data_IF_587733282528
#
_entry.id   IF_587733282528
#
_cell.length_a   1.000
_cell.length_b   1.000
_cell.length_c   1.000
_cell.angle_alpha   90.00
_cell.angle_beta   90.00
_cell.angle_gamma   90.00
#
_symmetry.space_group_name_H-M   'P 1'
#
loop_
_entity.id
_entity.type
_entity.pdbx_description
1 polymer ?
#
# COMPACT_ATOMS: atom_id res chain seq x y z
N UNK A 1 -7.29 29.80 1.82
CA UNK A 1 -7.34 28.43 2.18
C UNK A 1 -7.23 27.12 1.12
N UNK A 2 -7.51 27.42 -0.12
CA UNK A 2 -7.33 26.88 -0.93
C UNK A 2 -5.94 26.78 -1.82
N UNK A 3 -5.19 27.93 -1.48
CA UNK A 3 -4.28 28.09 -2.75
C UNK A 3 -3.07 27.85 -1.77
N UNK A 4 -2.98 27.47 -0.07
CA UNK A 4 -2.30 26.67 0.12
C UNK A 4 -2.55 25.45 0.34
N UNK A 5 -3.20 24.68 0.06
CA UNK A 5 -4.00 23.60 -0.93
C UNK A 5 -2.85 22.82 -1.93
N UNK A 6 -3.38 24.08 -3.08
CA UNK A 6 -2.89 23.70 -3.89
C UNK A 6 -1.23 24.07 -4.24
N UNK A 7 -1.08 24.79 -3.35
CA UNK A 7 0.78 24.86 -3.92
C UNK A 7 1.50 23.63 -2.80
N UNK A 8 0.80 22.89 -2.29
CA UNK A 8 1.32 21.45 -0.60
C UNK A 8 0.99 20.32 -1.99
N UNK A 9 -0.14 20.18 -2.50
CA UNK A 9 -0.53 19.41 -3.46
C UNK A 9 0.80 19.44 -4.49
N UNK A 10 1.32 20.16 -4.93
CA UNK A 10 1.98 20.16 -5.75
C UNK A 10 3.46 19.93 -5.33
N UNK A 11 3.64 19.91 -3.91
CA UNK A 11 4.94 19.63 -3.48
C UNK A 11 5.38 18.52 -3.50
N UNK A 12 6.57 18.11 -3.59
CA UNK A 12 7.31 16.78 -4.02
C UNK A 12 7.19 15.57 -2.86
N UNK A 13 6.34 16.14 -1.99
CA UNK A 13 5.68 15.01 -1.01
C UNK A 13 4.65 15.01 -0.84
N UNK A 14 3.75 15.50 -1.15
CA UNK A 14 2.39 15.00 -1.40
C UNK A 14 2.42 14.31 -2.71
N UNK A 15 2.92 15.07 -3.55
CA UNK A 15 3.42 14.19 -4.81
C UNK A 15 3.87 12.65 -4.69
N UNK A 16 4.89 12.54 -3.48
CA UNK A 16 5.29 11.42 -3.33
C UNK A 16 4.19 10.35 -2.19
N UNK A 17 3.34 10.97 -2.14
CA UNK A 17 2.17 10.33 -0.85
C UNK A 17 1.25 9.70 -1.79
N UNK A 18 1.09 10.82 -2.95
CA UNK A 18 -0.30 10.57 -3.60
C UNK A 18 0.42 9.50 -5.16
N UNK A 19 2.05 9.37 -5.25
CA UNK A 19 2.53 8.68 -5.80
C UNK A 19 2.40 7.25 -5.87
N UNK A 20 0.95 7.01 -5.09
CA UNK A 20 0.83 5.26 -4.14
C UNK A 20 2.25 4.72 -3.98
N UNK A 21 3.66 4.95 -3.69
CA UNK A 21 4.51 4.53 -3.19
C UNK A 21 3.56 3.79 -1.55
N UNK A 22 3.89 2.51 -1.13
CA UNK A 22 4.31 1.93 -0.58
C UNK A 22 5.60 1.86 0.39
N UNK A 23 5.75 3.31 0.67
CA UNK A 23 6.56 3.80 1.51
C UNK A 23 6.59 3.84 2.72
N UNK A 24 7.36 4.36 3.81
CA UNK A 24 6.80 4.11 5.45
C UNK A 24 5.96 5.48 5.34
N UNK A 25 5.85 6.13 5.08
CA UNK A 25 4.73 7.65 5.01
C UNK A 25 3.60 6.77 4.79
N UNK A 26 3.15 6.60 3.45
CA UNK A 26 2.02 5.93 2.96
C UNK A 26 1.57 4.70 3.98
N UNK A 27 2.14 3.87 4.19
CA UNK A 27 2.30 3.03 5.23
C UNK A 27 0.95 3.67 6.29
N UNK A 28 2.15 4.25 7.02
CA UNK A 28 1.80 5.20 8.17
C UNK A 28 0.09 5.58 8.29
N UNK A 29 0.18 6.37 6.82
CA UNK A 29 -1.60 7.18 6.83
C UNK A 29 -2.14 6.29 6.52
N UNK A 30 -1.94 4.79 5.83
CA UNK A 30 -3.20 3.64 6.05
C UNK A 30 -3.36 3.19 7.19
N UNK A 31 -2.27 3.05 8.18
CA UNK A 31 -2.50 2.15 9.32
C UNK A 31 -3.67 3.21 10.04
N UNK A 32 -2.96 4.20 10.57
CA UNK A 32 -3.98 5.68 10.94
C UNK A 32 -5.64 5.87 10.92
N UNK A 33 -5.53 5.99 8.91
CA UNK A 33 -6.42 5.81 8.16
C UNK A 33 -7.97 4.39 8.59
N UNK A 34 -7.02 3.73 8.75
CA UNK A 34 -7.74 1.95 8.80
C UNK A 34 -8.06 1.58 10.70
N UNK A 35 -7.18 2.19 11.58
CA UNK A 35 -7.40 1.94 13.00
C UNK A 35 -7.48 3.26 13.82
N UNK A 36 -7.79 4.56 12.75
CA UNK A 36 -8.31 5.60 13.78
C UNK A 36 -6.82 6.25 14.84
N UNK A 37 -6.83 6.76 15.36
CA UNK A 37 -6.15 7.02 16.81
C UNK A 37 -5.14 5.76 16.95
N UNK A 38 -3.84 5.73 17.08
CA UNK A 38 -2.88 4.56 17.20
C UNK A 38 -1.39 5.28 17.96
N UNK A 39 -0.92 4.45 19.10
CA UNK A 39 0.22 5.02 19.19
C UNK A 39 1.18 4.27 18.74
N UNK A 40 2.63 5.02 18.98
CA UNK A 40 3.53 4.77 18.15
C UNK A 40 4.20 3.23 18.31
N UNK A 41 4.04 2.76 19.58
CA UNK A 41 3.94 1.21 19.62
C UNK A 41 3.35 0.29 19.27
N UNK A 42 1.87 0.94 18.54
CA UNK A 42 1.27 -0.01 17.63
C UNK A 42 1.85 -0.30 16.17
N UNK A 43 2.72 0.78 16.13
CA UNK A 43 3.48 0.55 14.94
C UNK A 43 5.00 -1.05 14.92
N UNK A 44 5.26 -1.23 16.42
CA UNK A 44 5.98 -2.27 16.81
C UNK A 44 5.84 -3.10 17.99
N UNK A 45 4.68 -3.74 17.74
CA UNK A 45 4.04 -4.77 18.37
C UNK A 45 5.24 -5.87 18.96
N UNK A 46 5.53 -5.62 20.63
CA UNK A 46 6.55 -6.67 21.18
C UNK A 46 5.48 -8.10 21.07
N UNK A 47 6.48 -9.13 20.24
CA UNK A 47 6.11 -10.33 20.25
C UNK A 47 4.62 -11.10 19.81
N UNK A 48 3.58 -10.39 19.65
CA UNK A 48 2.42 -10.54 19.18
C UNK A 48 2.17 -10.79 17.72
N UNK A 49 2.26 -12.08 17.34
CA UNK A 49 1.74 -12.52 15.69
C UNK A 49 0.25 -11.63 14.95
N UNK A 50 -0.51 -11.75 16.26
CA UNK A 50 -2.13 -11.32 16.06
C UNK A 50 -2.05 -9.61 15.83
N UNK A 51 -1.45 -9.17 16.32
CA UNK A 51 -1.18 -7.11 16.48
C UNK A 51 -0.86 -6.38 15.58
N UNK A 52 0.14 -7.36 14.35
CA UNK A 52 0.67 -6.57 13.20
C UNK A 52 -0.53 -5.98 12.22
N UNK A 53 -0.58 -4.14 12.35
CA UNK A 53 -1.53 -3.47 11.46
C UNK A 53 -0.92 -4.42 9.80
N UNK A 54 0.08 -4.38 9.66
CA UNK A 54 1.03 -5.10 8.31
C UNK A 54 0.46 -6.16 7.73
N UNK A 55 -0.17 -7.16 8.62
CA UNK A 55 -0.57 -8.51 8.45
C UNK A 55 -1.86 -8.08 8.09
N UNK A 56 -2.56 -7.71 8.57
CA UNK A 56 -4.33 -6.61 8.20
C UNK A 56 -4.34 -5.97 7.00
N UNK A 57 -3.04 -5.37 6.94
CA UNK A 57 -2.89 -4.02 5.39
C UNK A 57 -2.75 -4.91 4.06
N UNK A 58 -1.85 -5.52 4.27
CA UNK A 58 -0.62 -6.06 3.21
C UNK A 58 -0.65 -8.06 3.01
N UNK A 59 -0.76 -8.38 4.13
CA UNK A 59 -0.52 -10.41 3.73
C UNK A 59 0.84 -10.20 3.58
N UNK A 60 1.55 -9.68 4.37
CA UNK A 60 3.48 -9.40 3.86
C UNK A 60 3.89 -11.03 5.16
N UNK A 61 4.34 -11.85 4.28
CA UNK A 61 4.74 -12.96 5.09
C UNK A 61 6.45 -12.36 4.65
N UNK A 62 6.75 -11.65 4.13
CA UNK A 62 8.39 -10.95 4.11
C UNK A 62 8.57 -9.88 3.27
N UNK A 63 7.91 -8.67 4.07
CA UNK A 63 8.28 -7.48 4.49
C UNK A 63 9.23 -7.35 6.41
N UNK A 64 10.23 -6.78 5.73
CA UNK A 64 11.09 -6.40 6.85
C UNK A 64 10.56 -5.22 7.62
N UNK A 65 10.39 -5.62 8.70
CA UNK A 65 9.67 -4.94 10.13
C UNK A 65 10.08 -3.39 10.00
N UNK A 66 9.17 -2.46 9.62
CA UNK A 66 9.87 -0.79 9.21
C UNK A 66 10.66 -0.39 10.38
N UNK A 67 11.91 -0.05 10.04
CA UNK A 67 12.82 0.46 11.04
C UNK A 67 12.11 1.58 11.48
N UNK A 68 12.27 1.31 13.12
CA UNK A 68 11.96 1.96 14.19
C UNK A 68 12.06 3.66 14.54
N UNK A 69 13.12 3.60 13.55
CA UNK A 69 14.06 5.04 13.30
C UNK A 69 13.45 5.68 12.22
N UNK A 70 13.43 4.73 10.99
CA UNK A 70 12.46 5.00 9.77
C UNK A 70 11.08 5.90 10.10
N UNK A 71 9.95 5.03 10.51
CA UNK A 71 8.49 5.42 10.97
C UNK A 71 8.97 6.56 11.73
N UNK A 72 9.72 6.63 12.71
CA UNK A 72 9.60 7.81 13.64
C UNK A 72 9.98 9.11 12.75
N UNK A 73 11.29 9.46 12.17
CA UNK A 73 11.74 10.16 11.41
C UNK A 73 10.66 10.53 9.81
N UNK A 74 9.78 9.55 9.90
CA UNK A 74 8.48 10.19 8.73
C UNK A 74 7.68 10.49 9.26
N UNK A 75 7.28 9.65 10.52
CA UNK A 75 5.78 10.33 11.60
C UNK A 75 6.61 12.00 11.96
N UNK A 76 7.56 12.29 11.92
CA UNK A 76 7.78 13.50 12.39
C UNK A 76 7.54 14.51 10.88
N UNK A 77 8.03 14.27 10.05
CA UNK A 77 7.70 14.66 8.85
C UNK A 77 6.30 14.88 8.68
N UNK A 78 5.34 13.80 9.06
CA UNK A 78 4.21 13.90 8.68
C UNK A 78 2.79 14.74 9.33
N UNK A 79 3.88 14.69 10.69
CA UNK A 79 3.37 15.89 11.51
C UNK A 79 4.00 17.58 11.32
N UNK A 80 5.19 17.65 10.63
CA UNK A 80 5.22 18.79 10.40
C UNK A 80 4.50 19.30 8.93
N UNK A 81 4.07 18.75 8.57
CA UNK A 81 3.82 18.74 6.93
C UNK A 81 1.89 18.50 7.47
N UNK A 82 1.62 18.68 8.73
CA UNK A 82 -0.11 18.95 8.95
C UNK A 82 -0.87 17.51 8.62
N UNK A 83 -0.41 16.30 8.06
CA UNK A 83 -1.13 15.33 7.74
C UNK A 83 -1.44 14.22 8.87
N UNK A 84 -0.71 14.42 9.94
CA UNK A 84 -0.94 13.62 11.17
C UNK A 84 -0.72 14.84 12.27
N UNK A 85 -1.42 14.34 13.26
CA UNK A 85 -1.60 15.48 14.73
C UNK A 85 -1.35 14.00 15.61
N UNK A 86 -0.79 14.74 17.04
CA UNK A 86 -0.27 13.72 17.79
C UNK A 86 -1.32 14.45 19.30
N UNK A 87 -2.15 13.83 19.98
CA UNK A 87 -2.50 14.07 20.90
C UNK A 87 -2.47 12.81 22.41
N UNK A 88 -1.87 13.85 23.32
CA UNK A 88 -1.05 12.88 24.08
C UNK A 88 0.24 11.70 23.14
N UNK A 89 -0.32 10.82 23.58
CA UNK A 89 0.42 9.18 23.18
C UNK A 89 -0.31 8.80 21.53
N UNK A 90 -1.24 9.87 21.60
CA UNK A 90 -1.95 9.21 20.16
C UNK A 90 -1.41 10.19 19.45
N UNK A 91 -1.53 9.22 18.10
CA UNK A 91 -1.24 9.97 16.44
C UNK A 91 -2.33 9.48 15.93
N UNK A 92 -3.10 10.94 14.62
CA UNK A 92 -4.57 10.48 13.97
C UNK A 92 -4.39 11.26 13.11
N UNK A 93 -4.84 10.42 11.72
CA UNK A 93 -4.76 11.54 10.74
C UNK A 93 -5.56 12.51 10.95
N UNK A 94 -4.77 14.10 10.19
CA UNK A 94 -5.53 15.56 10.33
C UNK A 94 -6.88 15.19 9.23
N UNK A 95 -7.78 16.28 8.79
CA UNK A 95 -8.74 15.39 8.17
C UNK A 95 -8.29 16.08 6.56
N UNK A 96 -7.06 17.04 6.90
CA UNK A 96 -6.03 17.36 5.64
C UNK A 96 -5.37 16.00 4.95
N UNK A 97 -5.12 15.10 5.98
CA UNK A 97 -4.50 13.38 5.94
C UNK A 97 -5.37 12.44 4.95
N UNK A 98 -6.27 12.67 6.09
CA UNK A 98 -7.77 11.51 5.42
C UNK A 98 -8.04 12.13 3.71
N UNK A 99 -7.92 13.33 3.61
CA UNK A 99 -8.47 14.04 2.07
C UNK A 99 -6.68 13.34 0.99
N UNK A 100 -6.13 13.44 1.76
CA UNK A 100 -4.86 13.09 1.05
C UNK A 100 -4.58 11.35 0.37
N UNK A 101 -5.10 10.82 1.79
CA UNK A 101 -4.88 9.23 1.45
C UNK A 101 -5.82 8.68 0.76
N UNK A 102 -6.83 9.25 0.38
CA UNK A 102 -8.20 9.12 -0.16
C UNK A 102 -8.14 8.15 -1.15
N UNK A 103 -7.42 8.21 -2.17
CA UNK A 103 -7.06 7.72 -3.41
C UNK A 103 -6.78 6.47 -3.14
N UNK A 104 -5.83 6.12 -2.29
CA UNK A 104 -5.01 4.87 -1.80
C UNK A 104 -6.32 3.92 -0.65
N UNK A 105 -7.15 4.65 -0.20
CA UNK A 105 -8.15 4.30 0.42
C UNK A 105 -9.06 3.13 -0.41
N UNK A 106 -9.65 4.16 -1.27
CA UNK A 106 -10.74 3.56 -2.70
C UNK A 106 -10.15 2.49 -3.51
N UNK A 107 -9.22 2.53 -3.63
CA UNK A 107 -8.79 1.44 -4.02
C UNK A 107 -8.58 0.06 -3.42
N UNK A 108 -8.20 0.32 -2.04
CA UNK A 108 -8.34 -1.18 -0.77
C UNK A 108 -10.10 -1.56 -0.72
N UNK A 109 -10.86 -0.73 -1.15
CA UNK A 109 -12.07 -0.97 -1.11
C UNK A 109 -12.62 -1.91 -1.92
N UNK A 110 -12.05 -2.27 -2.99
CA UNK A 110 -12.29 -3.73 -3.86
C UNK A 110 -12.07 -4.90 -2.54
N UNK A 111 -11.14 -4.83 -1.39
CA UNK A 111 -10.80 -6.05 -0.19
C UNK A 111 -12.48 -6.24 0.28
N UNK A 112 -12.91 -5.29 0.66
CA UNK A 112 -14.11 -5.49 0.86
C UNK A 112 -15.33 -6.23 0.36
N UNK A 113 -14.97 -6.52 -1.00
CA UNK A 113 -16.09 -7.19 -1.98
C UNK A 113 -15.46 -8.74 -1.61
N UNK A 114 -16.68 -9.43 -1.43
CA UNK A 114 -16.91 -11.12 -1.30
C UNK A 114 -15.94 -11.63 -2.62
N UNK A 115 -14.99 -12.38 -2.04
CA UNK A 115 -14.00 -13.27 -2.91
C UNK A 115 -14.89 -14.14 -3.81
N UNK A 116 -14.90 -14.07 -4.96
CA UNK A 116 -15.33 -14.98 -5.90
C UNK A 116 -14.86 -16.77 -6.36
N UNK A 117 -13.81 -17.06 -5.47
CA UNK A 117 -13.01 -18.31 -5.40
C UNK A 117 -11.77 -18.36 -6.41
N UNK A 118 -11.67 -17.50 -6.76
CA UNK A 118 -10.54 -17.58 -7.78
C UNK A 118 -9.46 -16.61 -7.42
N UNK A 119 -8.18 -16.95 -7.72
CA UNK A 119 -6.84 -16.52 -7.55
C UNK A 119 -6.54 -15.40 -9.06
N UNK A 120 -6.15 -14.32 -8.93
CA UNK A 120 -5.33 -13.43 -9.47
C UNK A 120 -3.85 -13.75 -9.74
N UNK A 121 -2.96 -13.90 -10.52
CA UNK A 121 -1.40 -13.98 -10.49
C UNK A 121 -0.81 -13.19 -11.96
N UNK A 122 -0.22 -12.27 -11.30
CA UNK A 122 0.64 -11.26 -11.92
C UNK A 122 1.72 -11.34 -12.48
N UNK A 123 2.11 -11.66 -12.85
CA UNK A 123 3.75 -11.93 -13.76
C UNK A 123 4.42 -11.14 -14.17
N UNK A 124 5.33 -10.19 -13.95
CA UNK A 124 5.80 -9.29 -14.72
C UNK A 124 7.36 -9.66 -14.75
N UNK A 125 8.09 -9.08 -16.19
CA UNK A 125 9.37 -9.05 -16.72
C UNK A 125 9.84 -8.00 -16.91
N UNK A 126 9.57 -6.74 -16.59
CA UNK A 126 9.80 -5.75 -16.82
C UNK A 126 11.36 -4.75 -16.73
N UNK A 127 11.80 -4.71 -18.17
CA UNK A 127 13.57 -4.30 -17.71
C UNK A 127 14.07 -3.57 -17.12
N UNK A 128 15.24 -3.41 -16.37
CA UNK A 128 15.83 -2.76 -15.52
C UNK A 128 15.67 -1.20 -16.32
N UNK A 129 15.74 -0.81 -17.34
CA UNK A 129 15.98 0.63 -17.49
C UNK A 129 14.49 1.19 -17.39
N UNK A 130 13.15 0.08 -17.21
CA UNK A 130 11.58 0.84 -16.64
C UNK A 130 11.87 0.66 -15.68
N UNK A 131 12.85 0.62 -14.09
CA UNK A 131 12.76 0.66 -13.27
C UNK A 131 11.55 1.11 -12.49
N UNK A 132 11.38 2.03 -13.19
CA UNK A 132 10.12 2.99 -12.39
C UNK A 132 8.85 2.21 -12.88
N UNK A 133 8.67 2.06 -13.76
CA UNK A 133 7.33 1.14 -14.02
C UNK A 133 7.55 -0.33 -13.44
N UNK A 134 8.50 -1.04 -12.69
CA UNK A 134 8.28 -1.97 -11.89
C UNK A 134 8.13 -1.84 -10.59
N UNK A 135 8.52 -0.74 -10.23
CA UNK A 135 8.06 -0.54 -8.57
C UNK A 135 6.91 0.19 -8.25
N UNK A 136 6.45 0.98 -9.55
CA UNK A 136 5.07 1.20 -9.59
C UNK A 136 4.01 0.05 -9.20
N UNK A 137 4.28 -1.06 -10.50
CA UNK A 137 3.74 -1.62 -10.75
C UNK A 137 3.47 -2.69 -8.99
N UNK A 138 4.09 -2.88 -8.63
CA UNK A 138 4.37 -3.42 -7.37
C UNK A 138 3.98 -2.87 -6.10
N UNK A 139 4.14 -1.57 -6.19
CA UNK A 139 3.61 -0.59 -5.07
C UNK A 139 1.72 -0.96 -5.24
N UNK A 140 1.63 -1.02 -6.55
CA UNK A 140 -0.61 -0.77 -6.60
C UNK A 140 -0.67 -2.56 -6.29
N UNK A 141 0.20 -3.66 -6.44
CA UNK A 141 -0.22 -4.32 -6.37
C UNK A 141 -0.35 -5.15 -4.74
N UNK A 142 0.83 -4.47 -3.89
CA UNK A 142 0.59 -4.53 -2.28
C UNK A 142 -0.72 -3.33 -2.01
N UNK A 143 -1.02 -2.58 -2.48
CA UNK A 143 -2.10 -1.76 -1.90
C UNK A 143 -3.55 -2.80 -2.49
N UNK A 144 -3.39 -3.34 -3.16
CA UNK A 144 -4.58 -4.33 -3.83
C UNK A 144 -4.65 -5.67 -2.91
N UNK A 145 -3.67 -5.78 -1.79
CA UNK A 145 -3.30 -7.08 -1.01
C UNK A 145 -3.06 -8.11 -1.95
N UNK A 146 -2.49 -8.19 -2.58
CA UNK A 146 -1.41 -8.81 -3.73
C UNK A 146 -0.03 -9.34 -2.63
N UNK A 147 0.05 -10.77 -2.81
CA UNK A 147 1.47 -11.18 -1.68
C UNK A 147 2.32 -11.36 -3.07
N UNK A 148 3.61 -11.14 -2.35
CA UNK A 148 4.91 -11.86 -3.30
C UNK A 148 4.65 -13.71 -3.49
N UNK A 149 4.47 -13.98 -4.48
CA UNK A 149 5.47 -15.46 -4.50
C UNK A 149 6.81 -15.39 -4.84
N UNK A 150 7.42 -14.50 -5.63
CA UNK A 150 8.95 -14.23 -5.95
C UNK A 150 8.94 -12.68 -6.16
N UNK A 151 9.94 -12.48 -6.93
CA UNK A 151 10.05 -10.70 -6.92
C UNK A 151 9.23 -10.12 -7.94
N UNK A 152 9.11 -10.83 -8.94
CA UNK A 152 8.06 -10.53 -10.56
C UNK A 152 6.87 -11.49 -10.19
N UNK A 153 6.53 -12.09 -9.38
CA UNK A 153 4.98 -12.77 -9.31
C UNK A 153 4.25 -12.60 -8.01
N UNK A 154 2.87 -12.10 -8.46
CA UNK A 154 1.92 -11.90 -7.55
C UNK A 154 0.77 -12.93 -7.49
N UNK A 155 0.56 -13.06 -6.44
CA UNK A 155 -0.55 -13.43 -6.27
C UNK A 155 -2.06 -12.32 -4.80
N UNK A 156 -3.04 -12.88 -5.73
CA UNK A 156 -4.24 -11.87 -4.99
C UNK A 156 -5.50 -12.75 -5.33
N UNK A 157 -6.55 -12.07 -4.41
CA UNK A 157 -7.69 -12.61 -4.87
C UNK A 157 -8.84 -11.48 -5.44
N UNK A 158 -8.28 -10.39 -5.69
CA UNK A 158 -9.42 -9.55 -6.39
C UNK A 158 -8.38 -8.82 -7.58
N UNK A 159 -9.39 -8.60 -8.69
CA UNK A 159 -8.87 -8.82 -9.77
C UNK A 159 -8.05 -7.07 -9.64
N UNK A 160 -7.52 -6.72 -10.60
CA UNK A 160 -6.86 -5.60 -10.82
C UNK A 160 -8.06 -4.09 -11.26
N UNK A 161 -7.69 -3.33 -10.52
CA UNK A 161 -8.52 -1.92 -10.63
C UNK A 161 -8.63 -1.71 -12.11
N UNK A 162 -9.59 -1.16 -12.65
CA UNK A 162 -9.23 0.20 -14.09
C UNK A 162 -8.39 0.59 -14.55
N UNK A 163 -8.06 1.51 -13.82
CA UNK A 163 -6.99 2.41 -13.41
C UNK A 163 -5.67 1.85 -13.53
N UNK A 164 -5.43 0.90 -13.24
CA UNK A 164 -4.27 -0.42 -13.39
C UNK A 164 -3.93 -0.50 -14.34
N UNK A 165 -4.85 -1.18 -15.21
CA UNK A 165 -5.00 -1.29 -16.25
C UNK A 165 -4.68 -0.53 -17.35
N UNK A 166 -5.66 0.53 -17.55
CA UNK A 166 -5.27 1.83 -18.44
C UNK A 166 -3.74 1.92 -18.00
N UNK A 167 -3.21 2.58 -16.75
CA UNK A 167 -1.89 2.24 -16.62
C UNK A 167 -1.31 1.82 -17.19
N UNK A 168 -1.10 0.20 -17.07
CA UNK A 168 -0.31 -0.81 -17.63
C UNK A 168 0.00 -0.24 -19.30
N UNK A 169 -1.27 -0.50 -19.75
CA UNK A 169 -1.36 0.45 -21.37
C UNK A 169 -0.80 1.10 -21.57
N UNK A 170 -1.11 2.74 -21.12
CA UNK A 170 -0.43 3.81 -21.14
C UNK A 170 1.04 3.66 -21.12
N UNK A 171 1.80 3.04 -20.27
CA UNK A 171 3.02 2.84 -20.20
C UNK A 171 3.66 1.73 -20.75
N UNK A 172 2.87 1.28 -21.73
CA UNK A 172 3.24 0.12 -23.15
C UNK A 172 4.05 -1.23 -22.33
N UNK A 173 3.67 -1.63 -21.12
CA UNK A 173 3.86 -2.47 -20.58
C UNK A 173 3.06 -3.91 -20.27
N UNK A 174 1.85 -3.66 -21.37
CA UNK A 174 1.13 -5.26 -21.54
C UNK A 174 1.90 -6.50 -22.48
N UNK A 175 2.92 -6.22 -22.81
CA UNK A 175 4.25 -7.31 -23.18
C UNK A 175 4.95 -7.75 -22.26
N UNK A 176 5.21 -6.66 -20.95
CA UNK A 176 5.61 -7.24 -19.97
C UNK A 176 4.93 -8.22 -18.69
N UNK A 177 3.50 -7.55 -18.81
CA UNK A 177 2.85 -8.37 -17.44
C UNK A 177 1.52 -9.28 -18.30
N UNK A 178 1.99 -10.61 -17.20
CA UNK A 178 0.67 -11.65 -17.75
C UNK A 178 -0.30 -11.56 -16.62
N UNK A 179 -1.31 -11.50 -16.67
CA UNK A 179 -2.40 -11.87 -15.75
C UNK A 179 -3.16 -12.87 -15.87
N UNK A 180 -3.28 -13.59 -14.85
CA UNK A 180 -3.74 -15.08 -14.56
C UNK A 180 -5.23 -15.30 -14.04
N UNK A 181 -5.99 -15.86 -14.32
CA UNK A 181 -7.09 -16.31 -13.52
C UNK A 181 -6.26 -18.08 -13.40
N UNK A 182 -6.73 -18.15 -11.72
CA UNK A 182 -5.76 -19.52 -11.04
C UNK A 182 -6.98 -19.99 -10.11
N UNK A 183 -7.42 -21.20 -10.44
CA UNK A 183 -8.84 -21.78 -9.98
C UNK A 183 -8.20 -22.28 -8.88
N UNK A 184 -7.14 -23.08 -8.70
CA UNK A 184 -6.35 -23.52 -7.52
C UNK A 184 -5.07 -23.44 -7.16
N UNK A 185 -4.47 -23.70 -6.27
CA UNK A 185 -2.65 -23.36 -5.77
C UNK A 185 -2.57 -24.55 -5.17
N UNK A 186 -1.83 -25.36 -5.46
CA UNK A 186 -0.90 -26.41 -4.61
C UNK A 186 -0.45 -26.24 -3.31
N UNK A 187 -0.14 -25.48 -2.86
CA UNK A 187 0.22 -25.20 -1.35
C UNK A 187 -0.92 -23.70 -0.76
N UNK A 188 -2.49 -23.87 -0.96
CA UNK A 188 -3.47 -23.19 -0.56
C UNK A 188 -2.95 -22.57 1.07
N UNK A 189 -2.06 -23.36 1.81
CA UNK A 189 -1.53 -23.20 3.28
C UNK A 189 -0.65 -21.84 3.18
N UNK A 190 0.21 -21.78 2.10
CA UNK A 190 0.96 -20.86 1.94
C UNK A 190 0.07 -19.17 1.79
N UNK A 191 -1.27 -19.49 1.25
CA UNK A 191 -2.26 -18.25 1.17
C UNK A 191 -3.53 -17.91 1.92
N UNK A 192 -2.89 -18.71 3.47
CA UNK A 192 -4.21 -18.62 4.01
C UNK A 192 -3.92 -16.96 4.37
N UNK A 193 -3.26 -16.33 4.24
CA UNK A 193 -3.01 -14.77 5.25
C UNK A 193 -3.46 -13.24 3.90
N UNK A 194 -4.34 -14.14 1.94
CA UNK A 194 -4.48 -13.28 1.48
C UNK A 194 -6.38 -13.16 2.38
#
# INVERSE_FOLDING_TARGET
MGEKVNSILESKIAKSIVKNSVKTSGFICLALYEFGAITLEAFFPPNYSYAKPWRRLFSMYNYEKPDRRNVSENLKRLIEYGLVEKEGNFLKLTEYGKLIIKPAVQKRQIIKKKWDGKYRLVIFDIPEIRKKARVWLREELYLLNYTPLQKSVFIGKYPLTPDIVEKIKKLNLHDFVNYLLVDRVFDEKRLKFL
#
